data_IF_906864478305
#
_entry.id   IF_906864478305
#
_cell.length_a   1.000
_cell.length_b   1.000
_cell.length_c   1.000
_cell.angle_alpha   90.00
_cell.angle_beta   90.00
_cell.angle_gamma   90.00
#
_symmetry.space_group_name_H-M   'P 1'
#
loop_
_entity.id
_entity.type
_entity.pdbx_description
1 polymer ?
#
# COMPACT_ATOMS: atom_id res chain seq x y z
N UNK A 1 -2.35 50.70 -5.48
CA UNK A 1 -1.76 49.21 -5.77
C UNK A 1 -3.06 48.24 -5.12
N UNK A 2 -3.90 47.38 -5.85
CA UNK A 2 -4.53 46.32 -5.60
C UNK A 2 -4.38 45.61 -4.56
N UNK A 3 -4.82 45.39 -3.40
CA UNK A 3 -4.49 44.37 -2.39
C UNK A 3 -4.67 43.08 -3.73
N UNK A 4 -3.52 42.28 -3.53
CA UNK A 4 -3.24 40.75 -3.73
C UNK A 4 -4.57 39.90 -2.94
N UNK A 5 -5.76 39.80 -3.47
CA UNK A 5 -6.67 39.39 -2.72
C UNK A 5 -6.59 37.60 -2.39
N UNK A 6 -6.30 36.83 -1.68
CA UNK A 6 -6.18 35.46 -1.36
C UNK A 6 -7.31 35.17 -1.62
N UNK A 7 -7.55 34.00 -2.39
CA UNK A 7 -8.24 33.73 -3.24
C UNK A 7 -8.96 32.86 -2.15
N UNK A 8 -10.31 32.11 -2.28
CA UNK A 8 -11.26 31.62 -1.03
C UNK A 8 -10.54 30.39 -1.02
N UNK A 9 -10.18 29.54 -2.18
CA UNK A 9 -10.04 27.95 -1.97
C UNK A 9 -8.62 28.03 -1.50
N UNK A 10 -7.56 29.14 -1.12
CA UNK A 10 -6.57 29.33 -0.55
C UNK A 10 -6.20 27.94 0.69
N UNK A 11 -7.49 27.76 1.44
CA UNK A 11 -7.28 27.01 2.44
C UNK A 11 -7.29 25.27 2.38
N UNK A 12 -6.28 24.61 2.48
CA UNK A 12 -6.02 23.37 1.77
C UNK A 12 -4.72 23.10 0.65
N UNK A 13 -4.58 24.09 0.91
CA UNK A 13 -3.74 24.25 0.04
C UNK A 13 -2.25 24.45 -0.10
N UNK A 14 -1.22 24.01 -0.51
CA UNK A 14 0.27 23.68 -0.09
C UNK A 14 0.94 25.24 -0.38
N UNK A 15 2.01 25.52 0.46
CA UNK A 15 3.10 26.78 0.23
C UNK A 15 3.84 26.64 0.38
N UNK A 16 4.66 27.13 -0.29
CA UNK A 16 6.39 27.45 0.28
C UNK A 16 6.51 29.21 0.53
N UNK A 17 7.14 28.57 1.90
CA UNK A 17 7.61 29.96 2.93
C UNK A 17 9.09 29.89 3.30
N UNK A 18 9.66 30.78 2.54
CA UNK A 18 11.13 30.86 2.95
C UNK A 18 11.90 29.54 2.17
N UNK A 19 11.65 29.18 1.79
CA UNK A 19 11.78 27.34 1.06
C UNK A 19 11.45 26.26 1.72
N UNK A 20 10.26 26.47 2.88
CA UNK A 20 9.75 25.70 3.64
C UNK A 20 8.44 25.39 3.10
N UNK A 21 8.20 24.32 3.09
CA UNK A 21 6.70 23.67 2.94
C UNK A 21 5.68 23.55 4.12
N UNK A 22 4.34 23.97 3.70
CA UNK A 22 3.16 24.32 4.95
C UNK A 22 2.11 24.08 3.67
N UNK A 23 0.77 23.75 4.79
CA UNK A 23 -0.56 23.40 4.51
C UNK A 23 -1.39 24.88 4.86
N UNK A 24 -2.14 25.69 4.69
CA UNK A 24 -2.89 26.42 4.60
C UNK A 24 -4.56 26.08 5.65
N UNK A 25 -4.14 26.13 6.62
CA UNK A 25 -5.51 25.90 7.59
C UNK A 25 -6.57 27.36 8.02
N UNK A 26 -6.23 28.08 7.67
CA UNK A 26 -6.68 29.53 7.84
C UNK A 26 -6.93 30.55 7.16
N UNK A 27 -7.40 31.86 6.54
CA UNK A 27 -7.39 32.84 5.41
C UNK A 27 -8.51 33.85 6.54
N UNK A 28 -7.75 35.11 6.84
CA UNK A 28 -8.46 35.60 7.25
C UNK A 28 -7.82 36.54 8.36
N UNK A 29 -8.66 37.70 9.20
CA UNK A 29 -8.06 38.54 10.52
C UNK A 29 -7.71 37.78 11.04
N UNK A 30 -6.55 37.83 12.08
CA UNK A 30 -5.80 37.96 13.00
C UNK A 30 -5.58 38.83 14.42
N UNK A 31 -6.77 38.79 14.91
CA UNK A 31 -6.61 39.86 16.22
C UNK A 31 -5.00 40.34 17.21
N UNK A 32 -5.08 40.66 18.03
CA UNK A 32 -4.84 42.21 17.49
C UNK A 32 -4.59 42.82 16.27
N UNK A 33 -4.02 41.89 15.03
CA UNK A 33 -3.00 42.42 14.31
C UNK A 33 -3.93 42.83 13.09
N UNK A 34 -3.74 43.71 12.19
CA UNK A 34 -4.32 44.11 11.13
C UNK A 34 -4.13 43.56 9.74
N UNK A 35 -5.10 43.38 8.74
CA UNK A 35 -4.44 42.81 7.54
C UNK A 35 -4.62 41.45 7.75
N UNK A 36 -5.36 40.47 6.24
CA UNK A 36 -5.24 39.03 6.65
C UNK A 36 -3.69 38.49 6.38
N UNK A 37 -4.18 37.09 7.22
CA UNK A 37 -3.34 36.18 7.70
C UNK A 37 -3.43 34.74 7.06
N UNK A 38 -2.53 34.13 6.63
CA UNK A 38 -2.50 32.68 6.02
C UNK A 38 -2.20 31.78 7.88
N UNK A 39 -3.34 31.26 8.19
CA UNK A 39 -3.09 30.03 9.69
C UNK A 39 -2.35 28.79 8.32
N UNK A 40 -1.24 29.02 8.83
CA UNK A 40 -0.01 27.97 7.91
C UNK A 40 0.45 26.64 9.04
N UNK A 41 0.06 24.89 9.19
CA UNK A 41 0.35 23.85 9.67
C UNK A 41 1.63 23.30 8.82
N UNK A 42 3.27 23.55 8.82
CA UNK A 42 4.29 23.32 8.72
C UNK A 42 4.76 21.51 8.29
N UNK A 43 5.03 21.22 7.86
CA UNK A 43 5.25 19.44 7.35
C UNK A 43 6.67 19.64 8.57
N UNK A 44 7.30 20.27 8.44
CA UNK A 44 8.26 20.13 9.94
C UNK A 44 7.48 20.97 11.10
N UNK A 45 7.15 20.05 12.24
CA UNK A 45 6.63 20.54 13.02
C UNK A 45 7.68 21.60 14.52
N UNK A 46 8.74 21.14 13.73
CA UNK A 46 10.08 22.32 14.60
C UNK A 46 9.67 23.62 13.97
N UNK A 47 9.53 23.84 12.84
CA UNK A 47 9.97 25.31 11.97
C UNK A 47 8.52 26.37 13.00
N UNK A 48 7.07 25.64 13.33
CA UNK A 48 6.40 26.36 14.00
C UNK A 48 6.46 26.70 15.05
N UNK A 49 5.48 27.72 15.10
CA UNK A 49 5.53 28.64 16.81
C UNK A 49 4.24 28.25 17.40
N UNK A 50 3.16 27.54 16.86
CA UNK A 50 1.77 27.10 17.69
C UNK A 50 0.91 26.59 17.61
N UNK A 51 -0.41 26.01 18.52
CA UNK A 51 -1.21 24.92 17.79
C UNK A 51 -2.21 25.47 16.93
N UNK A 52 -2.02 26.84 16.42
CA UNK A 52 -3.24 27.20 15.65
C UNK A 52 -4.03 28.17 16.20
N UNK A 53 -3.48 28.86 18.10
CA UNK A 53 -3.87 30.06 18.57
C UNK A 53 -3.40 30.93 18.31
N UNK A 54 -3.24 32.12 18.47
CA UNK A 54 -3.16 33.75 19.51
C UNK A 54 -3.49 34.41 19.70
N UNK A 55 -3.04 34.83 21.12
CA UNK A 55 -3.37 35.73 22.12
C UNK A 55 -4.96 35.23 22.59
N UNK A 56 -5.33 33.59 22.82
CA UNK A 56 -6.29 32.76 23.59
C UNK A 56 -7.10 32.59 22.63
N UNK A 57 -7.19 33.57 21.25
CA UNK A 57 -8.31 32.79 19.86
C UNK A 57 -7.53 31.76 18.83
N UNK A 58 -9.00 30.61 19.23
CA UNK A 58 -8.27 29.79 18.03
C UNK A 58 -8.78 29.48 16.62
N UNK A 59 -7.69 29.85 15.86
CA UNK A 59 -8.04 30.04 14.47
C UNK A 59 -7.91 28.69 13.47
N UNK A 60 -7.70 27.60 14.00
CA UNK A 60 -7.30 26.62 13.36
C UNK A 60 -6.68 25.76 14.50
N UNK A 61 -6.15 24.23 13.82
CA UNK A 61 -5.73 22.85 15.12
C UNK A 61 -4.43 22.32 13.95
N UNK A 62 -3.50 22.46 14.34
CA UNK A 62 -2.39 21.52 14.15
C UNK A 62 -2.56 19.92 14.88
N UNK A 63 -1.71 18.95 13.89
CA UNK A 63 -1.12 18.06 14.44
C UNK A 63 -0.20 17.85 15.47
N UNK A 64 0.91 19.36 15.67
CA UNK A 64 1.69 19.53 16.64
C UNK A 64 1.51 20.58 17.41
N UNK A 65 1.75 20.45 18.94
CA UNK A 65 1.50 21.92 19.35
C UNK A 65 2.22 23.21 19.05
N UNK A 66 3.36 22.94 18.17
CA UNK A 66 4.48 23.95 17.43
C UNK A 66 4.36 23.91 16.12
N UNK A 67 3.17 23.33 15.46
CA UNK A 67 3.41 22.98 14.16
C UNK A 67 2.64 23.83 13.07
N UNK A 68 1.98 24.96 13.97
CA UNK A 68 1.36 26.53 13.23
C UNK A 68 2.43 27.61 13.14
N UNK A 69 2.00 28.41 11.71
CA UNK A 69 2.52 29.53 12.25
C UNK A 69 1.51 30.36 11.25
N UNK A 70 1.42 31.95 12.10
CA UNK A 70 0.80 32.92 11.14
C UNK A 70 1.72 33.31 10.19
N UNK A 71 1.84 33.60 8.74
CA UNK A 71 2.19 33.86 7.66
C UNK A 71 1.54 35.37 6.65
N UNK A 72 2.68 36.31 6.18
CA UNK A 72 1.52 37.36 5.35
C UNK A 72 1.48 36.52 4.16
N UNK A 73 0.38 37.01 3.67
CA UNK A 73 0.08 36.30 2.13
C UNK A 73 1.15 36.29 1.56
N UNK A 74 2.33 37.65 1.24
CA UNK A 74 3.26 37.94 0.36
C UNK A 74 4.48 37.18 0.66
N UNK A 75 4.45 36.70 1.55
CA UNK A 75 5.86 36.00 1.84
C UNK A 75 5.35 34.10 2.06
N UNK A 76 4.34 34.11 1.50
CA UNK A 76 3.51 32.76 0.83
C UNK A 76 3.79 32.56 -0.47
N UNK A 77 4.46 31.63 -1.27
CA UNK A 77 4.13 31.27 -2.73
C UNK A 77 3.47 30.17 -2.81
N UNK A 78 2.49 29.89 -3.43
CA UNK A 78 1.46 29.42 -3.88
C UNK A 78 2.20 28.22 -4.93
N UNK A 79 2.95 28.63 -5.51
CA UNK A 79 3.87 28.10 -6.78
C UNK A 79 3.36 28.85 -7.63
N UNK A 80 3.71 28.57 -9.12
CA UNK A 80 2.65 28.84 -10.42
C UNK A 80 2.82 27.64 -10.67
N UNK A 81 1.56 27.47 -11.19
CA UNK A 81 1.18 26.33 -12.25
C UNK A 81 2.17 25.81 -13.27
N UNK A 82 2.48 25.26 -13.83
CA UNK A 82 3.79 24.86 -14.55
C UNK A 82 3.54 25.80 -16.13
N UNK A 83 2.18 25.96 -16.31
CA UNK A 83 2.27 26.55 -17.50
C UNK A 83 2.08 27.94 -17.29
N UNK A 84 1.79 28.77 -16.05
CA UNK A 84 1.81 29.82 -16.16
C UNK A 84 3.32 30.37 -15.79
N UNK A 85 4.28 29.34 -15.13
CA UNK A 85 5.28 29.13 -14.98
C UNK A 85 6.33 29.42 -16.46
N UNK A 86 5.69 28.62 -17.04
CA UNK A 86 5.76 28.68 -18.82
C UNK A 86 5.78 30.08 -19.91
N UNK A 87 4.93 30.40 -19.00
CA UNK A 87 4.06 31.35 -19.70
C UNK A 87 5.29 33.04 -19.18
N UNK A 88 4.91 32.91 -17.89
CA UNK A 88 6.42 33.75 -17.83
C UNK A 88 7.68 34.32 -17.87
N UNK A 89 7.73 32.94 -18.39
CA UNK A 89 9.56 32.84 -18.74
C UNK A 89 9.56 32.95 -19.79
N UNK A 90 8.65 33.23 -21.08
CA UNK A 90 8.56 33.00 -22.28
C UNK A 90 7.30 33.84 -23.24
N UNK A 91 6.31 34.35 -22.76
CA UNK A 91 5.03 34.82 -23.45
C UNK A 91 5.32 36.42 -23.07
N UNK A 92 6.54 37.49 -22.86
CA UNK A 92 6.83 38.51 -23.30
C UNK A 92 6.40 39.00 -24.92
N UNK A 93 6.66 37.93 -25.63
CA UNK A 93 6.48 38.04 -27.22
C UNK A 93 5.06 37.90 -27.51
N UNK A 94 4.30 36.92 -27.34
CA UNK A 94 3.06 36.98 -27.99
C UNK A 94 1.60 37.40 -27.31
N UNK A 95 1.26 38.40 -27.23
CA UNK A 95 -0.16 38.53 -27.57
C UNK A 95 -0.51 38.18 -28.86
N UNK A 96 -1.88 37.99 -29.05
CA UNK A 96 -2.47 36.87 -29.89
C UNK A 96 -2.25 35.65 -30.49
N UNK A 97 -3.37 34.80 -29.63
CA UNK A 97 -4.17 33.60 -30.37
C UNK A 97 -5.13 32.77 -29.50
N UNK A 98 -6.24 32.83 -29.89
CA UNK A 98 -7.40 32.54 -28.59
C UNK A 98 -8.56 31.54 -29.65
N UNK A 99 -8.29 30.36 -29.00
CA UNK A 99 -9.30 29.73 -29.74
C UNK A 99 -9.32 28.34 -30.29
N UNK A 100 -9.59 27.18 -29.29
CA UNK A 100 -10.38 25.88 -29.75
C UNK A 100 -10.61 25.28 -28.34
N UNK A 101 -11.77 24.47 -28.17
CA UNK A 101 -11.79 23.77 -27.32
C UNK A 101 -11.83 21.89 -27.60
N UNK A 102 -11.09 21.09 -26.68
CA UNK A 102 -11.30 19.79 -27.17
C UNK A 102 -12.36 19.00 -26.14
N UNK A 103 -12.97 18.29 -26.50
CA UNK A 103 -14.11 17.42 -25.45
C UNK A 103 -13.54 15.78 -25.29
N UNK A 104 -13.18 15.73 -24.05
CA UNK A 104 -12.46 14.49 -23.62
C UNK A 104 -13.82 13.94 -22.80
N UNK A 105 -14.17 13.11 -23.16
CA UNK A 105 -15.64 11.66 -21.99
C UNK A 105 -16.03 12.44 -20.84
N UNK A 106 -17.32 13.36 -20.80
CA UNK A 106 -17.95 14.08 -20.11
C UNK A 106 -17.08 15.05 -19.57
N UNK A 107 -16.02 15.66 -19.66
CA UNK A 107 -15.53 16.95 -19.54
C UNK A 107 -15.05 17.70 -20.31
N UNK A 108 -15.59 19.04 -20.45
CA UNK A 108 -14.77 19.35 -21.35
C UNK A 108 -13.17 20.18 -20.72
N UNK A 109 -12.09 20.05 -21.06
CA UNK A 109 -10.94 21.08 -20.26
C UNK A 109 -10.28 21.77 -21.21
N UNK A 110 -10.67 22.71 -20.74
CA UNK A 110 -9.62 24.02 -22.03
C UNK A 110 -8.30 24.66 -21.53
N UNK A 111 -7.55 24.18 -22.36
CA UNK A 111 -5.93 23.82 -22.76
C UNK A 111 -6.18 24.95 -24.27
N UNK A 112 -5.59 26.55 -23.80
CA UNK A 112 -5.36 27.50 -25.49
C UNK A 112 -3.88 27.45 -25.18
N UNK A 113 -3.81 27.26 -26.27
CA UNK A 113 -2.09 27.84 -27.03
C UNK A 113 -0.86 27.05 -26.94
N UNK A 114 -1.08 25.31 -26.54
CA UNK A 114 -0.64 24.92 -26.46
C UNK A 114 0.33 24.12 -27.92
N UNK A 115 -0.55 23.65 -29.20
CA UNK A 115 -0.07 23.32 -30.01
C UNK A 115 0.97 24.01 -30.79
N UNK A 116 1.32 25.40 -30.54
CA UNK A 116 2.31 25.98 -31.15
C UNK A 116 3.77 26.09 -30.84
N UNK A 117 3.27 25.99 -29.25
CA UNK A 117 4.87 25.76 -28.50
C UNK A 117 5.19 23.75 -29.14
N UNK A 118 4.62 23.28 -28.93
CA UNK A 118 4.68 22.10 -29.29
C UNK A 118 5.52 21.31 -31.10
N UNK A 119 4.81 22.57 -31.76
CA UNK A 119 4.99 22.34 -33.50
C UNK A 119 6.70 23.08 -33.16
N UNK A 120 6.46 24.13 -32.81
CA UNK A 120 7.78 25.03 -32.89
C UNK A 120 9.51 24.10 -32.32
N UNK A 121 9.25 23.42 -30.68
CA UNK A 121 9.83 23.35 -30.28
C UNK A 121 9.98 21.59 -30.01
N UNK A 122 9.10 20.90 -30.69
CA UNK A 122 9.33 19.49 -31.04
C UNK A 122 10.83 18.87 -31.77
N UNK A 123 11.33 19.85 -32.69
CA UNK A 123 12.78 19.74 -33.41
C UNK A 123 13.60 19.68 -32.27
N UNK A 124 13.71 20.28 -31.65
CA UNK A 124 14.86 20.79 -30.33
C UNK A 124 14.52 19.98 -29.61
N UNK A 125 14.08 18.70 -29.08
CA UNK A 125 13.91 17.76 -28.45
C UNK A 125 13.48 16.35 -28.55
N UNK A 126 13.68 16.58 -29.97
CA UNK A 126 13.28 15.19 -30.77
C UNK A 126 14.57 14.25 -30.46
N UNK A 127 15.83 14.38 -30.07
CA UNK A 127 16.66 13.69 -29.57
C UNK A 127 17.33 13.33 -27.99
N UNK A 128 16.08 13.74 -27.23
CA UNK A 128 15.75 13.90 -25.64
C UNK A 128 15.42 12.23 -25.47
N UNK A 129 16.81 11.40 -24.64
CA UNK A 129 16.70 10.01 -24.02
C UNK A 129 16.13 10.16 -22.88
N UNK A 130 17.05 10.67 -21.72
CA UNK A 130 16.46 10.89 -20.61
C UNK A 130 16.09 12.14 -20.19
N UNK A 131 14.78 11.70 -19.15
CA UNK A 131 14.09 13.21 -18.80
C UNK A 131 13.61 12.99 -17.63
N UNK A 132 14.14 14.02 -16.79
CA UNK A 132 13.26 14.09 -15.17
C UNK A 132 12.66 15.05 -14.94
N UNK A 133 10.78 15.05 -14.94
CA UNK A 133 9.76 16.04 -14.60
C UNK A 133 9.40 15.58 -13.10
N UNK A 134 10.72 15.23 -11.99
CA UNK A 134 9.95 15.05 -10.60
C UNK A 134 9.53 16.22 -10.11
N UNK A 135 8.89 16.42 -9.04
CA UNK A 135 8.38 17.06 -8.63
C UNK A 135 7.86 18.47 -9.20
N UNK A 136 6.89 18.08 -10.14
CA UNK A 136 6.71 19.25 -11.08
C UNK A 136 5.28 19.44 -11.14
N UNK A 137 4.21 18.75 -10.11
CA UNK A 137 3.11 18.99 -10.12
C UNK A 137 2.49 18.41 -11.41
N UNK A 138 2.61 17.59 -12.16
CA UNK A 138 2.17 16.89 -13.67
C UNK A 138 1.18 15.71 -13.37
N UNK A 139 0.58 15.64 -14.54
CA UNK A 139 -0.62 14.68 -14.45
C UNK A 139 -0.56 13.83 -15.62
N UNK A 140 -0.65 12.51 -15.71
CA UNK A 140 -0.78 11.43 -16.80
C UNK A 140 -0.55 12.20 -17.99
N UNK A 141 -2.06 12.98 -18.06
CA UNK A 141 -2.74 13.44 -19.54
C UNK A 141 -1.27 14.56 -20.16
N UNK A 142 -1.03 15.10 -18.84
CA UNK A 142 0.02 16.09 -19.41
C UNK A 142 1.12 15.86 -19.79
N UNK A 143 1.89 14.81 -19.41
CA UNK A 143 2.97 14.21 -19.98
C UNK A 143 2.62 13.43 -21.05
N UNK A 144 1.61 12.72 -21.53
CA UNK A 144 1.19 12.10 -22.84
C UNK A 144 1.02 13.21 -24.07
N UNK A 145 0.24 14.01 -23.36
CA UNK A 145 0.10 15.77 -24.17
C UNK A 145 1.75 16.14 -24.64
N UNK A 146 2.53 15.82 -24.29
CA UNK A 146 4.21 16.52 -24.38
C UNK A 146 5.07 15.39 -24.50
N UNK A 147 4.56 14.17 -24.98
CA UNK A 147 5.24 13.06 -25.30
C UNK A 147 5.65 13.02 -26.54
N UNK A 148 4.42 13.44 -27.69
CA UNK A 148 5.36 13.93 -29.03
C UNK A 148 6.55 15.09 -29.64
N UNK A 149 6.90 15.50 -28.59
CA UNK A 149 8.12 16.27 -28.53
C UNK A 149 9.45 15.42 -28.19
N UNK A 150 9.46 14.16 -27.53
CA UNK A 150 10.06 13.08 -27.34
C UNK A 150 10.62 11.93 -27.81
N UNK A 151 10.34 12.36 -28.74
CA UNK A 151 10.11 10.81 -30.07
C UNK A 151 11.79 9.36 -29.68
N UNK A 152 12.32 9.99 -28.95
CA UNK A 152 13.26 9.24 -28.48
C UNK A 152 13.58 8.82 -27.55
N UNK A 153 12.98 9.17 -26.42
CA UNK A 153 13.01 8.94 -25.13
C UNK A 153 13.06 7.78 -24.50
N UNK A 154 13.88 7.06 -23.75
CA UNK A 154 14.04 5.88 -23.46
C UNK A 154 14.61 5.85 -21.79
N UNK A 155 14.54 7.21 -21.42
CA UNK A 155 14.22 7.39 -19.63
C UNK A 155 12.99 8.39 -19.42
N UNK A 156 12.09 8.07 -18.24
CA UNK A 156 11.28 9.08 -17.99
C UNK A 156 10.93 8.89 -16.57
N UNK A 157 11.70 9.82 -15.64
CA UNK A 157 11.25 10.08 -14.21
C UNK A 157 10.69 11.27 -13.48
N UNK A 158 9.51 10.99 -12.98
CA UNK A 158 8.10 11.57 -12.79
C UNK A 158 7.81 10.90 -11.21
N UNK A 159 9.06 11.10 -10.40
CA UNK A 159 8.42 10.92 -8.94
C UNK A 159 7.85 11.80 -8.61
N UNK A 160 7.21 11.97 -7.34
CA UNK A 160 6.40 12.68 -6.73
C UNK A 160 5.87 14.01 -7.45
N UNK A 161 4.98 13.44 -8.60
CA UNK A 161 4.09 14.41 -9.30
C UNK A 161 2.09 14.20 -8.25
N UNK A 162 1.61 14.20 -9.61
CA UNK A 162 -0.20 14.28 -9.23
C UNK A 162 -0.58 13.05 -10.37
N UNK A 163 0.58 12.18 -10.33
CA UNK A 163 -0.16 11.20 -11.24
C UNK A 163 -1.47 10.29 -10.58
N UNK A 164 -2.32 10.23 -10.65
CA UNK A 164 -3.14 9.52 -9.95
C UNK A 164 -4.03 8.42 -11.20
N UNK A 165 -4.42 8.75 -12.45
CA UNK A 165 -4.83 7.75 -13.11
C UNK A 165 -4.33 7.32 -14.19
N UNK A 166 -3.19 6.64 -14.88
CA UNK A 166 -2.42 5.96 -15.74
C UNK A 166 -3.81 5.91 -17.26
N UNK A 167 -3.76 6.16 -18.17
CA UNK A 167 -3.76 6.21 -19.84
C UNK A 167 -2.67 5.35 -20.83
N UNK A 168 -3.75 4.99 -21.57
CA UNK A 168 -2.58 4.13 -22.74
C UNK A 168 -2.00 5.18 -23.28
N UNK A 169 -1.01 4.81 -23.13
CA UNK A 169 0.37 5.56 -24.16
C UNK A 169 0.14 5.45 -25.55
N UNK A 170 -0.37 5.80 -26.46
CA UNK A 170 -1.30 5.35 -27.88
C UNK A 170 -0.27 6.17 -28.41
N UNK A 171 0.96 5.57 -29.24
CA UNK A 171 1.81 6.20 -30.15
C UNK A 171 2.82 6.73 -29.78
N UNK A 172 2.93 7.07 -28.54
CA UNK A 172 3.79 7.80 -27.99
C UNK A 172 4.56 7.33 -26.69
N UNK A 173 5.73 7.50 -26.65
CA UNK A 173 6.92 6.49 -25.45
C UNK A 173 7.27 5.69 -26.31
N UNK A 174 7.44 4.94 -27.20
CA UNK A 174 7.17 3.45 -27.57
C UNK A 174 8.94 3.02 -27.46
N UNK A 175 9.39 3.86 -27.27
CA UNK A 175 11.18 3.62 -27.12
C UNK A 175 11.48 3.43 -25.09
N UNK A 176 10.83 3.73 -24.75
CA UNK A 176 10.78 4.09 -23.40
C UNK A 176 11.05 2.75 -22.58
N UNK A 177 12.36 2.39 -22.01
CA UNK A 177 13.09 1.64 -21.06
C UNK A 177 12.36 1.65 -19.46
N UNK A 178 12.94 3.16 -19.41
CA UNK A 178 12.79 3.13 -17.43
C UNK A 178 11.82 4.33 -17.52
N UNK A 179 10.35 4.00 -16.48
CA UNK A 179 10.02 4.56 -16.43
C UNK A 179 9.54 5.00 -14.42
N UNK A 180 9.95 6.02 -14.49
CA UNK A 180 9.50 6.21 -12.62
C UNK A 180 8.42 6.56 -12.17
N UNK A 181 7.37 5.76 -11.88
CA UNK A 181 6.07 6.66 -11.07
C UNK A 181 5.89 6.98 -9.84
N UNK A 182 7.36 6.63 -9.24
CA UNK A 182 7.44 6.50 -7.65
C UNK A 182 6.51 7.82 -6.88
N UNK A 183 6.17 7.64 -5.95
CA UNK A 183 5.72 8.78 -4.76
C UNK A 183 4.13 9.58 -5.19
N UNK A 184 3.32 9.05 -6.27
CA UNK A 184 2.21 9.22 -6.95
C UNK A 184 1.34 8.27 -6.29
N UNK A 185 0.07 8.89 -5.82
CA UNK A 185 -1.29 7.88 -5.76
C UNK A 185 -2.11 7.48 -6.72
N UNK A 186 -1.44 6.10 -7.03
CA UNK A 186 -2.09 5.96 -8.63
C UNK A 186 -3.14 4.63 -8.48
N UNK A 187 -4.11 5.16 -8.97
CA UNK A 187 -5.43 3.92 -8.98
C UNK A 187 -5.00 2.58 -10.10
N UNK A 188 -4.98 1.99 -9.10
CA UNK A 188 -4.35 0.57 -9.45
C UNK A 188 -4.81 -0.19 -10.66
N UNK A 189 -6.11 0.13 -10.72
CA UNK A 189 -6.82 -0.32 -12.18
C UNK A 189 -6.07 0.15 -13.51
N UNK A 190 -6.04 1.28 -13.65
CA UNK A 190 -5.25 2.14 -14.55
C UNK A 190 -3.79 1.55 -14.83
N UNK A 191 -3.10 0.94 -13.87
CA UNK A 191 -1.93 0.50 -14.05
C UNK A 191 -1.36 0.25 -14.97
N UNK A 192 -2.20 -1.22 -15.41
CA UNK A 192 -2.15 -2.01 -16.62
C UNK A 192 -2.25 -1.30 -17.78
N UNK A 193 -2.87 -0.05 -17.99
CA UNK A 193 -3.03 0.63 -18.82
C UNK A 193 -1.27 1.46 -19.54
N UNK A 194 -0.50 1.24 -19.19
CA UNK A 194 1.24 1.56 -19.57
C UNK A 194 1.82 0.23 -20.18
N UNK A 195 0.75 -0.96 -19.69
CA UNK A 195 1.64 -2.30 -20.42
C UNK A 195 1.92 -2.18 -21.93
N UNK A 196 1.30 -1.06 -22.54
CA UNK A 196 1.50 -0.74 -23.98
C UNK A 196 2.54 -0.12 -24.69
N UNK A 197 3.49 0.19 -23.10
CA UNK A 197 4.95 0.28 -23.78
C UNK A 197 5.67 -0.89 -23.88
N UNK A 198 6.21 -1.45 -24.98
CA UNK A 198 6.54 -2.19 -25.96
C UNK A 198 8.25 -2.34 -25.34
N UNK A 199 9.01 -2.06 -25.01
CA UNK A 199 10.44 -1.75 -24.79
C UNK A 199 10.90 -1.44 -23.52
N UNK A 200 9.14 -1.54 -22.16
CA UNK A 200 9.40 -0.94 -20.78
C UNK A 200 10.03 -2.28 -20.11
N UNK A 201 11.61 -1.63 -19.80
CA UNK A 201 12.22 -2.81 -19.02
C UNK A 201 12.10 -2.90 -17.54
N UNK A 202 12.19 -1.73 -16.78
CA UNK A 202 12.17 -1.02 -15.44
C UNK A 202 11.08 -0.33 -15.34
N UNK A 203 10.27 -0.61 -14.49
CA UNK A 203 8.96 0.17 -13.67
C UNK A 203 9.23 0.39 -12.24
N UNK A 204 9.05 1.87 -11.73
CA UNK A 204 8.93 2.20 -10.43
C UNK A 204 7.67 2.20 -10.03
N UNK A 205 7.28 1.73 -9.38
CA UNK A 205 5.91 1.70 -8.70
C UNK A 205 5.75 1.98 -6.82
N UNK A 206 6.89 2.78 -6.88
CA UNK A 206 6.88 2.37 -5.11
C UNK A 206 6.40 3.53 -4.38
N UNK A 207 5.51 3.65 -3.22
CA UNK A 207 4.63 4.36 -2.73
C UNK A 207 3.63 4.86 -3.35
N UNK A 208 3.27 4.37 -4.20
CA UNK A 208 1.96 4.46 -4.94
C UNK A 208 0.25 3.91 -4.66
N UNK A 209 0.56 3.76 -3.39
CA UNK A 209 -0.82 3.14 -2.68
C UNK A 209 -1.46 1.98 -2.90
N UNK A 210 -0.41 1.26 -4.31
CA UNK A 210 -0.88 0.23 -4.61
C UNK A 210 -1.61 -1.18 -3.81
N UNK A 211 -2.41 -1.82 -3.76
CA UNK A 211 -2.61 -3.05 -3.11
C UNK A 211 -3.18 -4.30 -3.74
N UNK A 212 -3.57 -4.00 -5.21
CA UNK A 212 -3.97 -5.44 -6.22
C UNK A 212 -3.10 -4.88 -7.50
N UNK A 213 -2.53 -5.85 -7.53
CA UNK A 213 -2.14 -5.88 -9.52
C UNK A 213 -2.84 -7.44 -10.04
N UNK A 214 -3.37 -7.54 -11.00
CA UNK A 214 -3.89 -8.43 -11.12
C UNK A 214 -4.00 -8.78 -12.75
N UNK A 215 -3.23 -9.46 -13.47
CA UNK A 215 -3.66 -9.92 -14.83
C UNK A 215 -4.44 -10.63 -15.66
N UNK A 216 -5.89 -10.16 -15.59
CA UNK A 216 -6.88 -10.90 -15.99
C UNK A 216 -6.72 -11.85 -17.63
N UNK A 217 -5.87 -11.29 -18.39
CA UNK A 217 -5.91 -11.75 -19.69
C UNK A 217 -4.74 -13.42 -19.49
N UNK A 218 -4.51 -13.48 -18.47
CA UNK A 218 -3.63 -15.23 -18.39
C UNK A 218 -4.16 -15.47 -17.00
N UNK A 219 -4.47 -16.74 -17.10
CA UNK A 219 -4.97 -17.58 -15.88
C UNK A 219 -3.77 -18.31 -14.96
N UNK A 220 -3.58 -19.27 -14.41
CA UNK A 220 -2.87 -18.84 -13.36
C UNK A 220 -1.57 -20.18 -14.16
N UNK A 221 -0.61 -20.27 -13.80
CA UNK A 221 0.50 -20.68 -14.41
C UNK A 221 0.80 -20.30 -15.90
N UNK A 222 0.24 -19.51 -16.39
CA UNK A 222 0.24 -18.92 -17.84
C UNK A 222 0.88 -17.55 -18.03
N UNK A 223 1.52 -16.99 -19.02
CA UNK A 223 1.93 -15.93 -18.88
C UNK A 223 1.29 -14.68 -19.68
N UNK A 224 1.22 -13.75 -19.19
CA UNK A 224 0.72 -12.42 -19.69
C UNK A 224 1.49 -12.10 -21.28
N UNK A 225 0.56 -10.97 -22.14
CA UNK A 225 1.03 -10.31 -23.15
C UNK A 225 1.45 -9.25 -22.32
N UNK A 226 0.91 -8.36 -21.63
CA UNK A 226 1.29 -6.85 -20.82
C UNK A 226 2.72 -7.52 -20.46
N UNK A 227 3.06 -6.30 -20.15
CA UNK A 227 4.66 -6.02 -20.20
C UNK A 227 5.49 -6.84 -20.58
N UNK A 228 5.47 -6.96 -21.82
CA UNK A 228 6.41 -8.32 -22.28
C UNK A 228 7.92 -8.28 -22.01
N UNK A 229 8.74 -6.72 -22.13
CA UNK A 229 9.69 -6.59 -21.79
C UNK A 229 10.30 -6.43 -20.15
N UNK A 230 9.17 -6.21 -19.49
CA UNK A 230 9.44 -5.64 -18.28
C UNK A 230 10.33 -7.32 -17.27
N UNK A 231 11.43 -6.25 -17.06
CA UNK A 231 12.67 -6.67 -16.10
C UNK A 231 12.74 -6.39 -14.58
N UNK A 232 12.37 -5.38 -14.72
CA UNK A 232 12.93 -4.84 -12.78
C UNK A 232 11.58 -4.49 -12.64
N UNK A 233 10.97 -5.02 -11.43
CA UNK A 233 9.51 -3.84 -10.94
C UNK A 233 9.87 -3.28 -9.63
N UNK A 234 9.48 -2.29 -9.39
CA UNK A 234 9.63 -1.83 -7.48
C UNK A 234 8.50 -1.41 -7.58
N UNK A 235 8.27 -2.01 -6.10
CA UNK A 235 6.62 -1.89 -5.01
C UNK A 235 6.83 -1.38 -3.63
N UNK A 236 7.85 -0.94 -3.62
CA UNK A 236 8.15 -0.80 -2.30
C UNK A 236 7.19 0.25 -1.93
N UNK A 237 7.01 0.29 -0.47
CA UNK A 237 5.98 1.29 0.73
C UNK A 237 5.03 1.17 0.17
N UNK A 238 4.21 -0.16 -0.46
CA UNK A 238 2.67 -0.12 -1.13
C UNK A 238 1.49 -0.76 0.22
N UNK A 239 0.47 -1.09 -0.42
CA UNK A 239 -0.47 -1.25 0.77
C UNK A 239 -1.09 -3.09 0.03
N UNK A 240 0.47 -3.88 -0.30
CA UNK A 240 -0.24 -5.03 -0.68
C UNK A 240 0.08 -5.65 0.64
N UNK A 241 -1.34 -6.25 0.95
CA UNK A 241 -1.30 -7.20 1.78
C UNK A 241 -1.58 -8.90 1.36
N UNK A 242 -1.62 -9.25 0.34
CA UNK A 242 -2.09 -10.25 -0.11
C UNK A 242 -0.91 -11.30 -0.74
N UNK A 243 -0.54 -12.53 -1.07
CA UNK A 243 0.33 -12.98 -1.91
C UNK A 243 -0.11 -13.74 -3.15
N UNK A 244 -1.73 -12.87 -3.31
CA UNK A 244 -2.06 -13.25 -5.28
C UNK A 244 -1.30 -12.49 -5.50
N UNK A 245 -1.12 -11.31 -5.23
CA UNK A 245 -0.57 -10.21 -5.95
C UNK A 245 1.81 -10.92 -6.74
N UNK A 246 1.73 -11.55 -5.60
CA UNK A 246 3.12 -12.21 -6.39
C UNK A 246 3.10 -13.54 -7.01
N UNK A 247 1.50 -13.92 -6.34
CA UNK A 247 1.29 -14.71 -7.96
C UNK A 247 1.17 -14.35 -9.03
N UNK A 248 0.34 -12.92 -8.86
CA UNK A 248 -0.07 -12.31 -10.36
C UNK A 248 1.66 -12.29 -11.10
N UNK A 249 2.54 -11.82 -10.33
CA UNK A 249 3.74 -11.24 -10.79
C UNK A 249 4.68 -12.29 -11.94
N UNK A 250 4.13 -13.68 -10.83
CA UNK A 250 4.64 -15.07 -12.17
C UNK A 250 4.21 -14.66 -13.20
N UNK A 251 3.14 -14.23 -13.84
CA UNK A 251 2.24 -14.36 -15.33
C UNK A 251 3.47 -13.14 -15.65
N UNK A 252 4.09 -12.52 -15.65
CA UNK A 252 5.37 -11.54 -16.04
C UNK A 252 5.91 -12.57 -16.91
N UNK A 253 6.56 -12.58 -18.20
CA UNK A 253 7.39 -13.58 -18.94
C UNK A 253 8.57 -12.84 -18.35
N UNK A 254 8.73 -11.81 -18.35
CA UNK A 254 10.41 -11.09 -18.53
C UNK A 254 11.06 -10.79 -16.93
N UNK A 255 10.11 -10.86 -16.08
CA UNK A 255 10.68 -10.38 -14.50
C UNK A 255 11.82 -11.08 -14.31
N UNK A 256 13.01 -10.38 -13.99
CA UNK A 256 14.06 -10.85 -13.37
C UNK A 256 14.13 -10.12 -11.70
N UNK A 257 14.02 -8.58 -11.73
CA UNK A 257 14.06 -7.80 -10.47
C UNK A 257 13.12 -7.57 -9.41
N UNK A 258 12.65 -8.13 -8.35
CA UNK A 258 11.90 -7.22 -7.40
C UNK A 258 12.02 -6.61 -6.70
N UNK A 259 11.48 -5.60 -6.64
CA UNK A 259 11.83 -5.05 -4.62
C UNK A 259 9.94 -4.96 -4.25
N UNK A 260 10.24 -5.31 -3.17
CA UNK A 260 9.02 -5.18 -2.33
C UNK A 260 8.85 -4.61 -0.72
N UNK A 261 9.70 -4.27 -0.42
CA UNK A 261 9.94 -3.87 0.83
C UNK A 261 8.78 -2.87 1.54
N UNK A 262 8.77 -3.20 2.68
CA UNK A 262 7.93 -1.62 3.47
C UNK A 262 6.30 -2.75 2.96
N UNK A 263 5.92 -3.67 2.78
CA UNK A 263 4.25 -4.36 2.27
C UNK A 263 4.16 -5.02 3.49
N UNK A 264 2.75 -4.76 4.07
CA UNK A 264 2.18 -5.88 4.94
C UNK A 264 1.76 -7.04 4.93
N UNK A 265 2.52 -7.70 3.39
CA UNK A 265 2.41 -9.03 3.22
C UNK A 265 3.97 -9.77 3.66
N UNK A 266 4.62 -8.88 3.94
CA UNK A 266 5.49 -9.45 4.85
C UNK A 266 5.50 -9.25 6.07
N UNK A 267 5.14 -8.81 6.81
CA UNK A 267 4.85 -9.04 8.26
C UNK A 267 4.01 -9.75 8.71
N UNK A 268 2.87 -10.82 7.89
CA UNK A 268 2.30 -11.99 8.02
C UNK A 268 3.70 -13.21 8.70
N UNK A 269 4.39 -13.44 8.04
CA UNK A 269 5.51 -14.26 8.57
C UNK A 269 6.18 -13.53 9.94
N UNK A 270 6.66 -14.12 10.91
CA UNK A 270 7.21 -13.84 11.95
C UNK A 270 9.25 -13.45 11.33
N UNK A 271 9.12 -13.69 10.48
CA UNK A 271 10.52 -14.17 10.21
C UNK A 271 10.77 -13.42 8.48
N UNK A 272 11.06 -12.26 8.06
CA UNK A 272 11.44 -12.13 6.65
C UNK A 272 12.47 -12.68 6.04
N UNK A 273 13.22 -13.56 6.12
CA UNK A 273 13.85 -14.52 6.19
C UNK A 273 12.36 -15.40 4.95
N UNK A 274 11.63 -15.83 5.82
CA UNK A 274 10.18 -16.90 5.27
C UNK A 274 9.78 -16.15 4.72
N UNK A 275 9.23 -14.65 4.66
CA UNK A 275 8.75 -14.16 3.90
C UNK A 275 9.47 -14.21 1.55
N UNK A 276 10.60 -13.67 2.51
CA UNK A 276 11.75 -13.88 1.42
C UNK A 276 11.90 -15.20 0.82
N UNK A 277 12.05 -16.55 1.32
CA UNK A 277 12.18 -17.62 0.81
C UNK A 277 10.17 -18.30 -0.09
N UNK A 278 9.67 -17.64 0.62
CA UNK A 278 8.21 -17.72 0.11
C UNK A 278 7.85 -16.71 -1.40
N UNK A 279 8.63 -15.90 -1.33
CA UNK A 279 8.67 -15.18 -3.06
C UNK A 279 9.09 -15.72 -3.63
N UNK A 280 10.83 -16.37 -3.32
CA UNK A 280 11.45 -16.67 -4.35
C UNK A 280 10.56 -18.30 -4.85
N UNK A 281 10.29 -18.79 -4.06
CA UNK A 281 9.31 -20.20 -4.26
C UNK A 281 8.55 -19.96 -5.47
N UNK A 282 7.47 -18.80 -5.12
CA UNK A 282 6.68 -18.35 -6.36
C UNK A 282 6.99 -17.69 -7.14
N UNK A 283 8.40 -17.33 -7.30
CA UNK A 283 8.95 -16.47 -8.79
C UNK A 283 10.01 -16.87 -9.25
N UNK A 284 9.84 -17.99 -10.49
CA UNK A 284 10.92 -18.88 -10.70
C UNK A 284 11.52 -18.54 -11.46
N UNK A 285 11.76 -17.04 -12.08
CA UNK A 285 12.61 -16.59 -12.90
C UNK A 285 13.83 -15.23 -12.23
N UNK A 286 13.38 -15.43 -10.44
CA UNK A 286 13.99 -14.02 -10.13
C UNK A 286 15.23 -14.14 -9.83
N UNK A 287 16.31 -12.99 -10.10
CA UNK A 287 17.24 -13.68 -10.17
C UNK A 287 17.98 -12.00 -8.58
N UNK A 288 17.19 -11.29 -8.86
CA UNK A 288 17.51 -10.26 -7.43
C UNK A 288 15.94 -9.49 -6.35
N UNK A 289 15.52 -9.77 -5.29
CA UNK A 289 14.84 -9.93 -4.75
C UNK A 289 15.26 -8.54 -3.49
N UNK A 290 14.48 -7.26 -3.30
CA UNK A 290 15.09 -6.53 -2.11
C UNK A 290 16.50 -6.33 -2.03
N UNK A 291 17.30 -6.32 -3.70
CA UNK A 291 18.90 -5.52 -3.99
C UNK A 291 19.72 -6.84 -3.16
N UNK A 292 19.07 -8.10 -3.10
CA UNK A 292 19.69 -9.42 -2.45
C UNK A 292 19.43 -10.34 -3.64
N UNK A 293 20.70 -11.00 -4.29
CA UNK A 293 20.65 -11.93 -5.05
C UNK A 293 19.62 -12.83 -4.37
N UNK A 294 19.47 -13.30 -5.67
CA UNK A 294 18.84 -15.07 -5.63
C UNK A 294 20.12 -16.25 -5.60
N UNK A 295 20.24 -17.26 -4.88
CA UNK A 295 21.28 -17.90 -4.98
C UNK A 295 20.45 -19.43 -5.49
N UNK A 296 21.37 -20.13 -6.17
CA UNK A 296 20.83 -21.48 -6.73
C UNK A 296 20.20 -22.38 -5.13
N UNK A 297 21.06 -22.31 -4.44
CA UNK A 297 21.01 -23.18 -3.43
C UNK A 297 19.77 -22.64 -2.29
N UNK A 298 19.98 -21.35 -2.16
CA UNK A 298 18.92 -20.73 -1.82
C UNK A 298 17.36 -21.01 -2.34
N UNK A 299 17.75 -20.83 -3.29
CA UNK A 299 16.14 -21.24 -4.49
C UNK A 299 15.75 -22.52 -4.24
N UNK A 300 16.54 -23.39 -4.50
CA UNK A 300 16.64 -25.14 -4.09
C UNK A 300 15.69 -25.07 -2.46
N UNK A 301 16.41 -24.81 -1.68
CA UNK A 301 16.04 -24.66 -0.24
C UNK A 301 14.32 -24.12 -0.34
N UNK A 302 13.76 -23.04 -0.49
CA UNK A 302 12.98 -22.29 -0.81
C UNK A 302 11.79 -22.93 -1.57
N UNK A 303 12.10 -23.71 -2.59
CA UNK A 303 11.51 -24.25 -3.44
C UNK A 303 10.72 -25.99 -2.93
N UNK A 304 11.86 -26.40 -1.67
CA UNK A 304 11.40 -27.60 -0.80
C UNK A 304 10.74 -27.91 0.16
N UNK A 305 11.14 -26.22 1.04
CA UNK A 305 10.52 -25.67 2.28
C UNK A 305 8.94 -25.45 1.69
N UNK A 306 8.50 -24.50 0.59
CA UNK A 306 7.30 -24.44 -0.17
C UNK A 306 6.39 -25.52 0.31
N UNK A 307 7.26 -26.58 -0.89
CA UNK A 307 6.16 -28.08 -0.96
C UNK A 307 5.94 -29.07 -0.07
N UNK A 308 7.01 -28.65 1.31
CA UNK A 308 6.57 -29.16 2.72
C UNK A 308 5.48 -28.36 3.63
N UNK A 309 5.41 -27.08 3.04
CA UNK A 309 4.85 -26.28 3.71
C UNK A 309 3.42 -26.23 3.20
N UNK A 310 3.20 -26.21 2.36
CA UNK A 310 2.11 -25.77 1.89
C UNK A 310 1.37 -27.12 0.90
N UNK A 311 1.40 -28.58 1.72
CA UNK A 311 1.00 -29.69 1.47
C UNK A 311 -0.51 -29.57 1.09
N UNK A 312 -1.01 -29.96 -0.69
CA UNK A 312 -1.82 -30.24 -1.48
C UNK A 312 -2.85 -29.13 -1.28
N UNK A 313 -1.93 -27.70 -0.92
CA UNK A 313 -2.93 -26.41 -1.09
C UNK A 313 -3.05 -25.50 -2.30
N UNK A 314 -4.03 -25.08 -3.01
CA UNK A 314 -4.26 -25.07 -4.29
C UNK A 314 -3.67 -23.32 -4.67
N UNK A 315 -3.38 -22.71 -3.96
CA UNK A 315 -3.45 -21.25 -3.96
C UNK A 315 -1.71 -20.85 -4.68
N UNK A 316 -0.52 -21.47 -4.60
CA UNK A 316 0.35 -21.35 -5.50
C UNK A 316 0.42 -22.02 -7.00
N UNK A 317 0.75 -20.15 -7.51
CA UNK A 317 0.96 -21.05 -9.50
C UNK A 317 1.90 -21.81 -9.87
N UNK A 318 2.41 -22.36 -8.76
CA UNK A 318 3.77 -23.34 -9.46
C UNK A 318 3.85 -24.63 -9.04
N UNK A 319 2.95 -24.79 -8.33
CA UNK A 319 2.98 -26.21 -7.12
C UNK A 319 3.17 -27.49 -7.74
N UNK A 320 2.24 -27.50 -8.85
CA UNK A 320 2.17 -28.88 -9.83
C UNK A 320 3.53 -28.98 -10.42
N UNK A 321 3.85 -27.44 -11.02
CA UNK A 321 5.61 -28.01 -11.42
C UNK A 321 6.75 -27.60 -10.91
N UNK A 322 6.66 -27.81 -9.43
CA UNK A 322 7.47 -28.50 -8.74
C UNK A 322 7.48 -29.30 -8.23
N UNK A 323 6.46 -29.91 -7.92
CA UNK A 323 5.63 -31.65 -7.62
C UNK A 323 6.44 -32.27 -8.71
N UNK A 324 6.47 -32.25 -10.14
CA UNK A 324 7.13 -32.58 -10.83
C UNK A 324 8.46 -32.53 -11.22
N UNK A 325 9.28 -31.46 -10.04
CA UNK A 325 10.81 -31.20 -10.34
C UNK A 325 11.15 -32.10 -9.38
N UNK A 326 10.40 -32.14 -8.01
CA UNK A 326 10.98 -32.38 -6.83
C UNK A 326 10.30 -33.80 -6.52
N UNK A 327 9.07 -33.95 -6.95
CA UNK A 327 8.08 -35.30 -6.30
C UNK A 327 7.70 -34.55 -5.18
N UNK A 328 6.27 -35.47 -5.23
CA UNK A 328 5.58 -35.39 -3.74
C UNK A 328 6.31 -35.27 -2.60
N UNK A 329 6.06 -34.59 -1.56
CA UNK A 329 6.57 -34.86 -0.13
C UNK A 329 6.30 -36.10 0.33
N UNK A 330 6.90 -37.07 1.18
CA UNK A 330 6.47 -37.72 1.75
C UNK A 330 5.60 -37.13 2.99
N UNK A 331 4.49 -38.42 2.78
CA UNK A 331 2.91 -37.75 4.08
C UNK A 331 3.50 -37.37 6.00
N UNK A 332 5.06 -37.45 5.95
CA UNK A 332 5.88 -37.49 7.40
C UNK A 332 6.78 -36.15 7.16
N UNK A 333 6.82 -35.44 5.94
CA UNK A 333 7.54 -34.04 5.90
C UNK A 333 6.77 -32.74 5.63
N UNK A 334 5.19 -33.39 5.36
CA UNK A 334 4.36 -32.15 5.19
C UNK A 334 4.52 -31.90 6.91
N UNK A 335 4.25 -30.35 6.75
CA UNK A 335 3.84 -29.23 8.06
C UNK A 335 1.98 -29.68 7.66
N UNK A 336 1.83 -30.17 8.64
CA UNK A 336 0.38 -30.03 8.98
C UNK A 336 -0.15 -28.62 9.02
N UNK A 337 -0.78 -28.18 8.26
CA UNK A 337 -1.27 -27.14 8.49
C UNK A 337 -2.89 -27.68 8.52
N UNK A 338 -2.60 -28.39 9.60
CA UNK A 338 -3.81 -28.10 10.72
C UNK A 338 -4.77 -27.30 11.23
N UNK A 339 -5.71 -27.33 10.55
CA UNK A 339 -6.33 -26.45 11.42
C UNK A 339 -6.68 -26.93 12.90
N UNK A 340 -5.72 -25.79 13.99
CA UNK A 340 -5.54 -25.77 15.25
C UNK A 340 -6.57 -26.37 16.06
N UNK A 341 -7.29 -27.24 16.11
CA UNK A 341 -8.13 -27.60 17.19
C UNK A 341 -7.45 -28.12 18.56
N UNK A 342 -7.46 -27.16 19.35
CA UNK A 342 -7.51 -27.36 20.90
C UNK A 342 -8.28 -28.84 21.39
N UNK A 343 -7.54 -29.67 21.67
CA UNK A 343 -8.15 -30.98 21.84
C UNK A 343 -7.79 -30.98 23.36
N UNK A 344 -8.24 -30.10 24.27
CA UNK A 344 -8.72 -29.49 25.28
C UNK A 344 -9.24 -30.60 26.36
N UNK A 345 -8.82 -30.81 27.81
CA UNK A 345 -9.81 -31.87 28.56
C UNK A 345 -10.91 -30.83 29.06
N UNK A 346 -12.02 -30.47 28.93
CA UNK A 346 -12.87 -30.36 29.42
C UNK A 346 -13.35 -30.96 30.44
N UNK A 347 -13.80 -29.99 32.16
CA UNK A 347 -14.15 -30.40 32.76
C UNK A 347 -15.25 -29.79 33.52
N UNK A 348 -16.26 -29.85 34.12
CA UNK A 348 -17.49 -29.32 34.28
C UNK A 348 -18.21 -29.90 35.73
N UNK A 349 -18.48 -28.75 36.44
CA UNK A 349 -18.70 -28.77 37.67
C UNK A 349 -20.24 -28.04 37.78
N UNK A 350 -21.59 -28.44 38.77
CA UNK A 350 -22.21 -27.54 38.90
C UNK A 350 -22.42 -26.93 40.19
N UNK A 351 -21.29 -26.85 41.47
CA UNK A 351 -20.89 -26.47 42.21
C UNK A 351 -19.69 -25.94 42.50
N UNK A 352 -19.77 -24.65 42.61
CA UNK A 352 -18.08 -23.82 43.08
C UNK A 352 -17.24 -24.30 43.89
N UNK A 353 -17.95 -25.16 44.86
CA UNK A 353 -16.40 -26.19 45.76
C UNK A 353 -16.58 -27.59 46.11
N UNK A 354 -17.16 -27.90 44.59
CA UNK A 354 -16.82 -29.35 44.58
C UNK A 354 -15.28 -29.83 43.64
N UNK A 355 -14.72 -30.53 44.27
CA UNK A 355 -13.64 -31.14 43.34
C UNK A 355 -13.67 -31.98 42.64
N UNK A 356 -15.10 -32.23 42.10
CA UNK A 356 -15.98 -33.46 41.29
C UNK A 356 -15.93 -33.28 40.17
N UNK A 357 -15.04 -32.80 39.44
CA UNK A 357 -15.20 -32.39 38.10
C UNK A 357 -15.82 -33.92 37.31
N UNK A 358 -16.89 -33.64 36.21
CA UNK A 358 -16.87 -34.76 35.36
C UNK A 358 -16.26 -34.12 34.08
N UNK A 359 -15.31 -35.12 33.27
CA UNK A 359 -14.86 -34.94 31.73
C UNK A 359 -15.66 -34.72 30.73
N UNK A 360 -15.99 -34.23 29.93
CA UNK A 360 -17.04 -33.71 28.88
C UNK A 360 -16.10 -34.60 27.22
N UNK A 361 -16.87 -34.58 26.41
CA UNK A 361 -15.96 -34.97 25.24
C UNK A 361 -15.08 -33.72 24.56
N UNK A 362 -13.77 -34.04 24.31
CA UNK A 362 -13.17 -32.95 23.86
C UNK A 362 -13.93 -32.12 22.17
N UNK A 363 -14.22 -30.90 22.61
CA UNK A 363 -14.61 -30.10 21.53
C UNK A 363 -13.50 -29.61 20.71
N UNK A 364 -13.14 -29.37 19.26
CA UNK A 364 -12.15 -28.90 18.79
C UNK A 364 -13.01 -27.36 18.76
N UNK A 365 -11.66 -26.69 19.56
CA UNK A 365 -11.54 -24.94 19.96
C UNK A 365 -10.57 -24.76 18.97
N UNK A 366 -10.68 -23.44 18.02
CA UNK A 366 -9.75 -22.92 17.49
C UNK A 366 -9.19 -22.02 18.56
N UNK A 367 -7.85 -21.52 18.73
CA UNK A 367 -7.11 -20.42 19.29
C UNK A 367 -7.62 -19.36 19.04
N UNK A 368 -8.41 -19.10 18.11
CA UNK A 368 -8.71 -17.58 17.65
C UNK A 368 -10.24 -17.38 18.02
N UNK A 369 -11.12 -18.81 18.32
CA UNK A 369 -12.40 -18.49 18.53
C UNK A 369 -12.13 -17.76 20.33
N UNK A 370 -13.48 -16.24 20.00
CA UNK A 370 -13.71 -15.73 21.10
C UNK A 370 -14.28 -16.09 22.30
N UNK A 371 -14.30 -15.86 22.88
CA UNK A 371 -14.55 -16.98 24.66
C UNK A 371 -16.00 -16.75 24.15
N UNK A 372 -17.08 -15.83 23.43
CA UNK A 372 -18.44 -15.75 24.01
C UNK A 372 -18.70 -17.05 23.20
N UNK A 373 -17.75 -17.59 21.85
CA UNK A 373 -18.38 -18.34 20.90
C UNK A 373 -18.23 -19.55 21.33
N UNK A 374 -17.36 -19.54 22.25
CA UNK A 374 -16.53 -20.72 23.05
C UNK A 374 -17.72 -21.46 24.05
N UNK A 375 -18.17 -20.13 24.68
CA UNK A 375 -19.19 -20.42 25.71
C UNK A 375 -20.79 -20.75 25.15
N UNK A 376 -21.20 -20.30 24.19
CA UNK A 376 -22.44 -20.56 23.07
C UNK A 376 -22.42 -21.98 22.51
N UNK A 377 -20.92 -22.74 22.71
CA UNK A 377 -20.95 -24.47 21.98
C UNK A 377 -21.01 -24.90 23.45
N UNK A 378 -20.55 -24.03 24.74
CA UNK A 378 -20.84 -25.31 26.03
C UNK A 378 -21.97 -25.35 26.36
N UNK A 379 -23.04 -23.82 25.98
CA UNK A 379 -24.64 -23.79 26.49
C UNK A 379 -25.04 -25.26 25.41
N UNK A 380 -24.52 -25.51 24.11
CA UNK A 380 -25.39 -26.59 23.41
C UNK A 380 -24.66 -27.59 23.72
N UNK A 381 -24.38 -28.04 24.19
CA UNK A 381 -23.09 -29.44 24.45
C UNK A 381 -23.27 -29.64 25.81
N UNK A 382 -23.88 -28.49 26.93
CA UNK A 382 -24.16 -28.98 28.39
C UNK A 382 -25.61 -29.21 28.53
N UNK A 383 -26.44 -28.17 27.27
CA UNK A 383 -28.16 -28.26 27.27
C UNK A 383 -28.36 -27.65 28.56
N UNK A 384 -27.64 -26.25 28.66
CA UNK A 384 -28.16 -25.41 29.82
C UNK A 384 -28.10 -23.81 29.15
N UNK A 385 -29.76 -23.62 28.78
CA UNK A 385 -29.71 -22.93 28.30
C UNK A 385 -29.93 -21.36 29.18
N UNK A 386 -29.72 -20.19 28.87
CA UNK A 386 -29.88 -18.94 29.98
C UNK A 386 -29.11 -19.10 31.10
N UNK A 387 -28.22 -20.21 31.60
CA UNK A 387 -27.39 -20.10 32.89
C UNK A 387 -25.89 -19.69 32.39
N UNK A 388 -25.29 -18.32 33.46
CA UNK A 388 -23.93 -17.97 33.24
C UNK A 388 -22.95 -18.92 33.21
N UNK A 389 -22.01 -18.96 32.31
CA UNK A 389 -20.91 -19.91 32.53
C UNK A 389 -19.75 -18.99 32.67
N UNK A 390 -19.10 -19.58 34.07
CA UNK A 390 -17.47 -19.65 34.27
C UNK A 390 -16.64 -19.86 33.63
N UNK A 391 -15.81 -19.61 33.07
CA UNK A 391 -14.60 -20.46 32.59
C UNK A 391 -12.97 -19.94 33.18
N UNK A 392 -12.23 -21.07 33.34
CA UNK A 392 -10.98 -20.94 34.08
C UNK A 392 -10.18 -21.82 33.23
N UNK A 393 -9.10 -22.21 33.40
CA UNK A 393 -7.67 -22.87 32.79
C UNK A 393 -7.29 -23.39 33.71
N UNK A 394 -6.48 -24.61 34.12
CA UNK A 394 -5.23 -24.82 34.40
C UNK A 394 -4.12 -25.39 33.33
N UNK A 395 -2.93 -24.95 33.48
CA UNK A 395 -2.12 -25.01 32.72
C UNK A 395 -0.79 -25.94 32.99
N UNK A 396 -0.87 -26.78 32.43
CA UNK A 396 0.43 -28.27 32.81
C UNK A 396 1.75 -27.54 33.19
N UNK A 397 2.05 -26.42 32.81
CA UNK A 397 3.59 -25.99 33.07
C UNK A 397 3.52 -24.92 34.49
N UNK A 398 2.49 -24.67 34.97
CA UNK A 398 1.96 -23.92 36.21
C UNK A 398 0.92 -25.15 36.93
N UNK A 399 1.84 -25.63 37.78
CA UNK A 399 0.59 -27.33 38.44
C UNK A 399 0.50 -25.85 39.80
N UNK A 400 -0.83 -26.38 39.69
CA UNK A 400 -1.65 -25.44 40.88
C UNK A 400 -2.19 -24.36 40.68
N UNK A 401 -2.06 -23.26 39.97
CA UNK A 401 -2.57 -22.33 39.27
C UNK A 401 -3.93 -22.38 38.68
N UNK A 402 -4.94 -21.97 39.08
CA UNK A 402 -6.20 -21.78 37.91
C UNK A 402 -6.34 -20.14 37.55
N UNK A 403 -6.66 -19.75 36.01
CA UNK A 403 -6.16 -18.52 35.66
C UNK A 403 -7.92 -18.00 35.41
N UNK A 404 -8.36 -17.49 35.36
CA UNK A 404 -10.09 -17.22 35.02
C UNK A 404 -9.70 -16.38 33.65
N UNK A 405 -10.83 -16.52 33.27
CA UNK A 405 -11.08 -16.23 31.62
C UNK A 405 -12.62 -15.44 31.81
N UNK A 406 -12.19 -13.82 31.57
CA UNK A 406 -13.09 -13.15 32.32
C UNK A 406 -13.36 -12.10 31.16
N UNK A 407 -12.87 -12.03 29.71
CA UNK A 407 -13.31 -11.20 28.96
C UNK A 407 -13.79 -12.07 27.73
N UNK A 408 -14.98 -11.72 27.32
CA UNK A 408 -15.97 -12.48 26.19
C UNK A 408 -15.61 -11.96 25.46
N UNK A 409 -14.90 -11.20 24.93
CA UNK A 409 -14.48 -10.55 23.09
C UNK A 409 -13.02 -11.01 23.16
N UNK A 410 -12.17 -11.67 23.95
CA UNK A 410 -10.50 -11.95 23.72
C UNK A 410 -11.13 -13.33 22.70
N UNK A 411 -9.85 -13.74 22.03
CA UNK A 411 -10.14 -14.74 21.66
C UNK A 411 -8.90 -16.00 22.79
N UNK A 412 -9.13 -17.15 22.43
CA UNK A 412 -8.48 -18.12 23.85
C UNK A 412 -7.00 -17.56 23.53
N UNK A 413 -6.94 -17.60 22.37
CA UNK A 413 -5.06 -17.25 22.34
C UNK A 413 -4.66 -16.16 23.49
N UNK A 414 -5.28 -14.93 23.67
CA UNK A 414 -5.38 -14.01 24.25
C UNK A 414 -4.50 -14.33 25.55
N UNK A 415 -5.57 -15.24 26.47
CA UNK A 415 -4.93 -16.07 27.73
C UNK A 415 -4.35 -17.05 27.62
N UNK A 416 -3.45 -17.24 26.89
CA UNK A 416 -2.03 -18.65 26.55
C UNK A 416 -2.64 -19.77 26.68
N UNK A 417 -3.81 -20.29 26.16
CA UNK A 417 -4.42 -21.55 26.79
C UNK A 417 -4.00 -22.73 25.64
N UNK A 418 -2.47 -23.65 25.96
CA UNK A 418 -2.37 -24.49 25.34
C UNK A 418 -3.10 -26.00 24.81
N UNK A 419 -2.51 -26.75 23.84
CA UNK A 419 -2.97 -28.06 23.89
C UNK A 419 -2.69 -28.55 25.16
N UNK A 420 -3.61 -29.52 25.39
CA UNK A 420 -3.08 -30.36 27.10
C UNK A 420 -3.70 -29.84 28.02
N UNK A 421 -4.10 -28.22 27.83
CA UNK A 421 -4.47 -27.47 29.04
C UNK A 421 -5.61 -28.24 29.87
N UNK A 422 -6.51 -27.96 30.61
CA UNK A 422 -7.58 -28.33 31.30
C UNK A 422 -8.70 -27.17 31.35
N UNK A 423 -9.64 -27.01 30.55
CA UNK A 423 -11.06 -25.83 30.42
C UNK A 423 -11.47 -26.74 31.89
N UNK A 424 -12.26 -25.44 32.59
CA UNK A 424 -12.85 -25.64 33.79
C UNK A 424 -14.25 -25.16 33.44
N UNK A 425 -15.44 -25.44 33.36
CA UNK A 425 -16.80 -25.06 33.07
C UNK A 425 -17.70 -25.14 34.72
N UNK A 426 -17.88 -23.43 35.13
CA UNK A 426 -18.54 -23.94 36.37
C UNK A 426 -19.76 -22.44 35.51
N UNK A 427 -21.06 -23.33 36.53
CA UNK A 427 -21.92 -22.35 36.42
C UNK A 427 -23.02 -23.13 37.75
N UNK A 428 -23.86 -21.75 38.10
CA UNK A 428 -24.73 -21.42 38.63
C UNK A 428 -26.42 -21.26 38.70
#
# INVERSE_FOLDING_TARGET
MKAQEVSEDAVGRRVSCDGERATVRYVGPVLPTAGVWLGVEWDDPERGKHDGSHEGVRYFTCRHPTGGSFVRPKKASFGVDYVTALKQRYEVELQEAIGEELKISSRTVMMVGFEDVKQKQSPAFSRLRVLSLNSCALTWTQVLHCAPMWQQLEELYLADNHITELLRPERVLQTLQVLDLSNNHIVQETVLDISHLPCLEKLNLSSSGLSVIQFSDASAGNKTALFPALKTLLLDDNNISEWRVVNELEKLPSLLHLSCRRNPLLQREKNLETARQIIIARLSRLELLDMRQVLSDERRGAELDYCKMFGLDCEHPRFLALLQKYGAPDEGELKEQKPFALKNQLLSTNLPSSHQYRPLKPSPYERSMIVQKVKGLLHRLLKLPGVELKLSYTCSKMSGREIEIDNDLKPLEFYSVEDGDRILVRWS
#
